data_IF_788926593734
#
_entry.id   IF_788926593734
#
_cell.length_a   1.000
_cell.length_b   1.000
_cell.length_c   1.000
_cell.angle_alpha   90.00
_cell.angle_beta   90.00
_cell.angle_gamma   90.00
#
_symmetry.space_group_name_H-M   'P 1'
#
loop_
_entity.id
_entity.type
_entity.pdbx_description
1 polymer ?
#
# COMPACT_ATOMS: atom_id res chain seq x y z
N UNK A 1 3.15 -4.52 -19.29
CA UNK A 1 1.94 -5.31 -18.50
C UNK A 1 1.58 -6.85 -19.18
N UNK A 2 0.23 -5.72 -20.16
CA UNK A 2 -0.05 -6.77 -20.60
C UNK A 2 0.05 -7.62 -21.44
N UNK A 3 1.46 -7.67 -22.09
CA UNK A 3 1.87 -8.43 -22.87
C UNK A 3 2.79 -9.46 -21.94
N UNK A 4 2.91 -9.48 -20.93
CA UNK A 4 3.39 -10.33 -19.94
C UNK A 4 2.60 -11.11 -18.85
N UNK A 5 0.84 -10.75 -19.15
CA UNK A 5 -0.09 -11.41 -18.67
C UNK A 5 -0.57 -12.81 -19.21
N UNK A 6 -0.39 -13.78 -18.21
CA UNK A 6 -1.01 -15.11 -19.08
C UNK A 6 -2.16 -15.83 -18.60
N UNK A 7 -3.03 -16.13 -19.68
CA UNK A 7 -4.08 -16.49 -19.39
C UNK A 7 -4.20 -17.87 -19.67
N UNK A 8 -5.56 -18.09 -19.03
CA UNK A 8 -5.24 -19.87 -18.92
C UNK A 8 -7.18 -19.78 -19.96
N UNK A 9 -7.20 -21.05 -20.06
CA UNK A 9 -8.76 -21.47 -20.71
C UNK A 9 -10.14 -20.51 -20.49
N UNK A 10 -9.71 -20.73 -18.93
CA UNK A 10 -10.86 -19.66 -18.46
C UNK A 10 -10.98 -18.26 -18.08
N UNK A 11 -10.29 -17.82 -19.08
CA UNK A 11 -9.96 -16.22 -18.51
C UNK A 11 -9.44 -16.04 -17.64
N UNK A 12 -8.86 -16.81 -16.81
CA UNK A 12 -8.14 -16.29 -15.19
C UNK A 12 -6.67 -15.85 -16.20
N UNK A 13 -6.52 -14.71 -15.65
CA UNK A 13 -4.85 -14.26 -16.22
C UNK A 13 -3.81 -14.05 -14.31
N UNK A 14 -2.70 -14.37 -14.95
CA UNK A 14 -1.41 -14.19 -13.97
C UNK A 14 -0.32 -13.13 -14.37
N UNK A 15 0.17 -12.91 -13.57
CA UNK A 15 1.31 -12.25 -14.08
C UNK A 15 2.51 -13.38 -13.55
N UNK A 16 3.08 -14.29 -14.53
CA UNK A 16 4.19 -14.86 -14.21
C UNK A 16 5.73 -14.30 -13.73
N UNK A 17 6.49 -14.33 -13.20
CA UNK A 17 7.87 -13.98 -13.28
C UNK A 17 8.61 -15.35 -12.89
N UNK A 18 10.03 -15.13 -13.77
CA UNK A 18 10.76 -16.22 -13.73
C UNK A 18 10.24 -18.01 -13.22
N UNK A 19 8.99 -18.10 -13.59
CA UNK A 19 8.56 -19.70 -14.01
C UNK A 19 7.84 -19.53 -12.15
N UNK A 20 7.20 -18.78 -12.05
CA UNK A 20 6.78 -18.62 -10.65
C UNK A 20 5.17 -17.53 -10.84
N UNK A 21 4.12 -17.73 -9.98
CA UNK A 21 3.00 -17.01 -10.41
C UNK A 21 3.25 -16.50 -8.86
N UNK A 22 3.44 -15.19 -8.31
CA UNK A 22 3.23 -14.72 -6.84
C UNK A 22 1.99 -13.94 -6.45
N UNK A 23 1.32 -14.16 -5.59
CA UNK A 23 0.30 -13.33 -5.13
C UNK A 23 0.74 -11.69 -5.44
N UNK A 24 1.78 -11.10 -4.94
CA UNK A 24 2.45 -9.77 -5.27
C UNK A 24 2.37 -9.61 -6.44
N UNK A 25 2.96 -10.29 -7.54
CA UNK A 25 3.13 -9.80 -8.81
C UNK A 25 1.75 -9.72 -9.48
N UNK A 26 0.78 -10.15 -9.39
CA UNK A 26 -0.55 -10.44 -9.77
C UNK A 26 -1.39 -9.46 -9.20
N UNK A 27 -1.07 -9.08 -7.89
CA UNK A 27 -2.05 -8.05 -6.84
C UNK A 27 -1.35 -6.63 -7.62
N UNK A 28 0.07 -6.42 -8.26
CA UNK A 28 0.44 -4.99 -8.46
C UNK A 28 0.51 -4.53 -9.91
N UNK A 29 -0.02 -6.03 -10.76
CA UNK A 29 -0.26 -5.53 -12.13
C UNK A 29 -1.77 -5.32 -11.77
N UNK A 30 -2.65 -6.00 -11.24
CA UNK A 30 -4.15 -5.39 -10.90
C UNK A 30 -3.92 -4.01 -10.98
N UNK A 31 -3.67 -3.41 -9.45
CA UNK A 31 -3.51 -2.28 -8.78
C UNK A 31 -2.95 -1.38 -9.95
N UNK A 32 -1.87 -1.37 -10.12
CA UNK A 32 -1.05 -0.47 -11.44
C UNK A 32 -1.95 -0.45 -12.71
N UNK A 33 -2.56 -1.31 -13.41
CA UNK A 33 -3.93 -1.42 -14.42
C UNK A 33 -5.23 -0.57 -14.26
N UNK A 34 -5.94 -0.93 -12.82
CA UNK A 34 -6.77 -0.27 -12.31
C UNK A 34 -6.43 1.05 -12.23
N UNK A 35 -5.40 1.84 -11.43
CA UNK A 35 -4.93 3.13 -11.60
C UNK A 35 -5.12 4.16 -12.55
N UNK A 36 -4.73 2.75 -13.86
CA UNK A 36 -4.54 3.62 -15.22
C UNK A 36 -5.78 3.45 -15.71
N UNK A 37 -6.92 3.11 -15.40
CA UNK A 37 -8.35 3.00 -15.39
C UNK A 37 -9.06 3.91 -14.85
N UNK A 38 -8.68 4.26 -13.82
CA UNK A 38 -9.47 5.23 -13.04
C UNK A 38 -8.60 6.66 -13.49
N UNK A 39 -7.64 6.81 -13.23
CA UNK A 39 -7.00 8.38 -14.19
C UNK A 39 -7.14 8.79 -15.67
N UNK A 40 -6.96 7.35 -16.34
CA UNK A 40 -7.44 7.76 -17.62
C UNK A 40 -8.74 8.09 -18.21
N UNK A 41 -9.66 7.19 -17.56
CA UNK A 41 -11.29 6.94 -18.00
C UNK A 41 -10.98 6.07 -19.11
N UNK A 42 -9.88 5.31 -19.41
CA UNK A 42 -10.01 3.93 -20.11
C UNK A 42 -10.52 2.68 -19.86
N UNK A 43 -12.06 2.13 -19.71
CA UNK A 43 -12.45 1.24 -19.60
C UNK A 43 -11.84 -0.03 -20.24
N UNK A 44 -11.01 -0.09 -21.01
CA UNK A 44 -10.21 -0.88 -22.39
C UNK A 44 -9.40 -1.89 -21.15
N UNK A 45 -8.76 -1.38 -20.22
CA UNK A 45 -8.39 -2.05 -18.87
C UNK A 45 -9.04 -2.67 -18.10
N UNK A 46 -10.54 -2.88 -17.84
CA UNK A 46 -11.40 -3.37 -16.99
C UNK A 46 -11.55 -5.32 -17.16
N UNK A 47 -11.60 -5.80 -18.32
CA UNK A 47 -11.53 -6.81 -18.54
C UNK A 47 -10.12 -7.56 -18.21
N UNK A 48 -9.13 -6.88 -18.44
CA UNK A 48 -7.61 -7.74 -17.74
C UNK A 48 -7.54 -7.57 -16.47
N UNK A 49 -7.93 -6.53 -15.81
CA UNK A 49 -8.15 -6.60 -14.19
C UNK A 49 -9.02 -7.27 -13.95
N UNK A 50 -10.40 -7.53 -14.58
CA UNK A 50 -11.32 -8.28 -13.99
C UNK A 50 -10.57 -10.23 -14.07
N UNK A 51 -9.69 -10.48 -15.02
CA UNK A 51 -8.86 -11.96 -15.48
C UNK A 51 -8.05 -11.83 -14.37
N UNK A 52 -7.15 -11.02 -14.07
CA UNK A 52 -6.23 -10.41 -13.04
C UNK A 52 -6.87 -11.11 -11.27
N UNK A 53 -8.26 -10.45 -11.23
CA UNK A 53 -8.89 -10.67 -10.21
C UNK A 53 -9.24 -11.88 -10.02
N UNK A 54 -9.70 -12.55 -10.93
CA UNK A 54 -9.89 -14.00 -10.80
C UNK A 54 -8.69 -15.07 -10.68
N UNK A 55 -7.68 -14.30 -11.32
CA UNK A 55 -6.33 -14.83 -10.92
C UNK A 55 -6.08 -14.93 -9.19
N UNK A 56 -6.36 -13.54 -8.74
CA UNK A 56 -6.06 -13.73 -7.52
C UNK A 56 -6.66 -14.81 -6.43
N UNK A 57 -8.50 -14.39 -6.88
CA UNK A 57 -9.38 -15.13 -6.17
C UNK A 57 -8.91 -16.49 -6.32
N UNK A 58 -9.13 -17.18 -7.40
CA UNK A 58 -7.92 -18.59 -7.57
C UNK A 58 -6.95 -19.27 -6.04
N UNK A 59 -6.19 -17.92 -5.57
CA UNK A 59 -5.19 -18.49 -4.79
C UNK A 59 -5.88 -18.51 -3.41
N UNK A 60 -7.38 -17.93 -3.25
CA UNK A 60 -7.69 -17.69 -2.00
C UNK A 60 -8.33 -18.98 -1.88
N UNK A 61 -8.05 -19.19 0.01
CA UNK A 61 -9.09 -20.43 0.35
C UNK A 61 -10.37 -19.99 1.20
N UNK A 62 -11.12 -20.02 0.68
CA UNK A 62 -12.48 -19.49 0.86
C UNK A 62 -13.14 -20.06 2.52
N UNK A 63 -12.26 -21.00 2.84
CA UNK A 63 -12.41 -21.82 4.16
C UNK A 63 -11.86 -21.20 5.29
N UNK A 64 -10.54 -20.66 5.12
CA UNK A 64 -9.60 -20.04 6.03
C UNK A 64 -9.47 -18.21 5.65
N UNK A 65 -9.99 -17.61 4.69
CA UNK A 65 -9.50 -16.43 4.23
C UNK A 65 -8.29 -15.96 4.47
N UNK A 66 -7.45 -17.77 3.96
CA UNK A 66 -5.80 -17.18 3.28
C UNK A 66 -5.33 -17.57 1.79
N UNK A 67 -4.78 -16.10 1.33
CA UNK A 67 -3.84 -16.57 -0.19
C UNK A 67 -2.78 -17.86 0.30
N UNK A 68 -3.24 -18.08 -1.17
CA UNK A 68 -1.82 -19.81 -1.75
C UNK A 68 -0.75 -18.19 -2.32
N UNK A 69 -0.07 -17.64 -1.35
CA UNK A 69 1.00 -16.99 -2.33
C UNK A 69 2.00 -17.14 -3.26
N UNK A 70 2.39 -18.45 -3.42
CA UNK A 70 3.69 -18.84 -4.81
C UNK A 70 2.85 -20.05 -5.46
N UNK A 71 2.49 -20.08 -6.89
CA UNK A 71 2.34 -21.33 -7.45
C UNK A 71 3.08 -21.67 -8.67
N UNK A 72 3.57 -22.74 -8.89
CA UNK A 72 4.35 -23.24 -10.35
C UNK A 72 3.29 -22.81 -11.71
N UNK A 73 4.61 -21.72 -12.22
CA UNK A 73 3.75 -21.21 -13.57
C UNK A 73 3.63 -22.28 -14.76
N UNK A 74 4.14 -23.57 -14.35
CA UNK A 74 3.70 -24.99 -15.60
C UNK A 74 2.95 -25.72 -15.11
N UNK A 75 2.72 -25.96 -13.92
CA UNK A 75 0.94 -26.75 -13.76
C UNK A 75 0.73 -26.06 -12.65
N UNK A 76 0.34 -24.70 -12.34
CA UNK A 76 -0.43 -24.27 -10.84
C UNK A 76 0.02 -24.77 -9.77
N UNK A 77 0.57 -25.45 -9.62
CA UNK A 77 0.85 -26.49 -8.11
C UNK A 77 1.55 -25.03 -7.10
N UNK A 78 0.95 -25.55 -5.82
CA UNK A 78 1.01 -24.26 -5.02
C UNK A 78 2.25 -24.97 -4.56
N UNK A 79 3.06 -23.97 -4.21
CA UNK A 79 4.73 -23.95 -3.53
C UNK A 79 4.27 -23.40 -2.17
N UNK A 80 5.26 -24.81 -1.53
CA UNK A 80 4.70 -24.64 0.19
C UNK A 80 5.50 -23.71 0.69
N UNK A 81 5.68 -22.90 1.75
CA UNK A 81 6.48 -21.92 2.09
C UNK A 81 6.89 -20.89 2.13
N UNK A 82 6.87 -19.81 1.18
CA UNK A 82 6.45 -18.14 1.23
C UNK A 82 5.31 -18.01 1.80
N UNK A 83 5.25 -16.96 2.83
CA UNK A 83 4.20 -16.56 3.37
C UNK A 83 4.72 -15.14 3.57
N UNK A 84 4.26 -14.33 3.10
CA UNK A 84 4.48 -12.49 3.63
C UNK A 84 2.77 -12.03 4.16
N UNK A 85 2.96 -11.57 5.10
CA UNK A 85 1.79 -10.59 5.34
C UNK A 85 1.50 -9.46 4.95
N UNK A 86 2.62 -9.09 4.28
CA UNK A 86 2.25 -7.91 3.06
C UNK A 86 1.85 -8.41 1.74
N UNK A 87 1.94 -9.54 1.06
CA UNK A 87 1.40 -10.14 0.24
C UNK A 87 -0.56 -9.93 0.33
N UNK A 88 -0.62 -10.53 1.51
CA UNK A 88 -2.05 -10.48 1.99
C UNK A 88 -3.05 -9.12 1.66
N UNK A 89 -2.04 -8.19 2.38
CA UNK A 89 -2.37 -7.02 2.18
C UNK A 89 -2.75 -6.35 0.44
N UNK A 90 -1.43 -6.66 -0.19
CA UNK A 90 -1.90 -6.32 -1.54
C UNK A 90 -2.87 -7.05 -2.38
N UNK A 91 -3.25 -8.19 -1.90
CA UNK A 91 -4.03 -9.31 -2.49
C UNK A 91 -5.55 -8.28 -2.18
N UNK A 92 -6.12 -8.04 -1.34
CA UNK A 92 -6.79 -6.94 -0.32
C UNK A 92 -6.93 -5.92 -0.95
N UNK A 93 -6.05 -5.36 -0.75
CA UNK A 93 -5.79 -3.88 -2.47
C UNK A 93 -6.45 -3.52 -3.14
N UNK A 94 -5.82 -5.08 -4.13
CA UNK A 94 -5.81 -4.80 -5.46
C UNK A 94 -7.85 -5.37 -5.92
N UNK A 95 -8.56 -6.08 -4.76
CA UNK A 95 -9.63 -6.86 -4.96
C UNK A 95 -10.61 -5.69 -4.94
N UNK A 96 -9.89 -4.36 -3.61
CA UNK A 96 -10.96 -4.01 -3.62
C UNK A 96 -10.72 -2.44 -4.62
N UNK A 97 -9.45 -2.34 -5.37
CA UNK A 97 -9.56 -1.32 -6.32
C UNK A 97 -10.33 -1.96 -7.42
N UNK A 98 -10.57 -3.19 -7.32
CA UNK A 98 -10.98 -3.83 -8.95
C UNK A 98 -12.79 -3.55 -8.68
N UNK A 99 -13.05 -4.01 -6.99
CA UNK A 99 -14.41 -3.38 -6.96
C UNK A 99 -15.03 -1.81 -7.11
N UNK A 100 -13.54 -1.25 -6.82
CA UNK A 100 -14.38 0.35 -7.33
C UNK A 100 -14.65 0.82 -8.51
N UNK A 101 -13.70 0.09 -9.27
CA UNK A 101 -14.10 -0.08 -10.93
C UNK A 101 -15.26 -0.92 -11.75
N UNK A 102 -15.39 -1.76 -11.02
CA UNK A 102 -16.40 -2.77 -11.55
C UNK A 102 -17.46 -2.77 -10.63
N UNK A 103 -17.91 -2.53 -9.46
CA UNK A 103 -18.64 -2.59 -8.78
C UNK A 103 -19.20 -4.10 -8.30
N UNK A 104 -18.83 -5.53 -8.88
CA UNK A 104 -19.22 -6.49 -8.23
C UNK A 104 -18.87 -6.58 -6.78
N UNK A 105 -19.96 -7.28 -5.86
CA UNK A 105 -19.31 -7.26 -4.60
C UNK A 105 -18.94 -8.59 -4.18
N UNK A 106 -18.48 -9.48 -5.58
CA UNK A 106 -17.84 -10.99 -5.24
C UNK A 106 -16.00 -10.25 -4.92
N UNK A 107 -15.64 -9.05 -5.79
CA UNK A 107 -13.89 -8.43 -4.98
C UNK A 107 -14.10 -7.93 -3.62
N UNK A 108 -15.20 -7.37 -3.04
CA UNK A 108 -15.10 -6.81 -1.98
C UNK A 108 -15.66 -7.88 -0.71
N UNK A 109 -15.97 -9.02 -1.15
CA UNK A 109 -16.56 -10.23 0.16
C UNK A 109 -15.03 -10.57 -0.34
N UNK A 110 -14.35 -10.79 -0.99
CA UNK A 110 -13.41 -11.95 -0.88
C UNK A 110 -12.03 -11.11 -0.12
N UNK A 111 -11.97 -9.46 -0.22
CA UNK A 111 -11.10 -8.39 0.17
C UNK A 111 -11.29 -9.02 1.64
N UNK A 112 -12.83 -8.65 2.23
CA UNK A 112 -13.50 -8.53 3.57
C UNK A 112 -12.80 -10.05 4.12
N UNK A 113 -13.43 -10.73 3.48
CA UNK A 113 -12.89 -12.38 4.03
C UNK A 113 -11.54 -12.62 4.75
N UNK A 114 -10.58 -12.10 3.81
CA UNK A 114 -8.80 -11.75 4.15
C UNK A 114 -8.68 -11.47 4.97
N UNK A 115 -9.25 -9.83 5.03
CA UNK A 115 -8.74 -8.82 5.86
C UNK A 115 -9.38 -8.76 7.33
N UNK A 116 -11.13 -9.67 7.68
CA UNK A 116 -11.38 -10.55 8.75
C UNK A 116 -10.72 -11.43 9.17
N UNK A 117 -9.92 -12.02 8.49
CA UNK A 117 -8.73 -13.28 9.23
C UNK A 117 -7.42 -12.08 9.78
N UNK A 118 -7.40 -11.22 9.05
CA UNK A 118 -5.47 -10.47 9.67
C UNK A 118 -6.38 -10.16 11.05
N UNK A 119 -7.29 -9.54 11.03
CA UNK A 119 -8.00 -8.84 12.67
C UNK A 119 -7.83 -9.78 13.43
N UNK A 120 -8.31 -11.25 13.21
CA UNK A 120 -8.41 -11.63 14.33
C UNK A 120 -6.85 -12.17 14.48
N UNK A 121 -5.46 -12.08 14.07
CA UNK A 121 -4.31 -12.20 14.27
C UNK A 121 -4.16 -10.86 14.87
N UNK A 122 -2.62 -11.04 15.58
CA UNK A 122 -1.61 -10.26 16.09
C UNK A 122 -1.20 -8.90 15.42
N UNK A 123 -2.21 -7.64 15.36
CA UNK A 123 -1.58 -6.69 14.54
C UNK A 123 -0.33 -6.01 14.08
N UNK A 124 0.74 -6.97 15.47
CA UNK A 124 1.86 -6.34 14.81
C UNK A 124 2.49 -7.18 14.71
N UNK A 125 2.36 -7.94 13.56
CA UNK A 125 2.86 -9.10 12.36
C UNK A 125 2.51 -7.92 11.21
N UNK A 126 1.54 -7.43 11.32
CA UNK A 126 1.50 -6.54 10.02
C UNK A 126 2.37 -5.01 10.10
N UNK A 127 3.43 -5.04 10.33
CA UNK A 127 4.09 -3.70 10.01
C UNK A 127 4.46 -3.01 8.82
N UNK A 128 3.78 -3.38 7.76
CA UNK A 128 4.40 -3.32 6.18
C UNK A 128 2.75 -2.19 5.74
N UNK A 129 3.17 -1.64 4.98
CA UNK A 129 2.68 -0.92 4.17
C UNK A 129 1.19 -0.88 3.00
N UNK A 130 1.18 -2.01 3.03
CA UNK A 130 0.18 -2.70 2.30
C UNK A 130 -1.08 -3.04 3.40
N UNK A 131 -1.00 -3.50 4.45
CA UNK A 131 -2.01 -3.85 5.15
C UNK A 131 -2.50 -2.20 5.61
N UNK A 132 -1.98 -1.60 5.67
CA UNK A 132 -2.49 0.08 5.62
C UNK A 132 -3.24 0.26 4.91
N UNK A 133 -2.75 0.45 3.40
CA UNK A 133 -3.36 0.22 2.24
C UNK A 133 -4.53 -0.29 2.05
N UNK A 134 -4.79 -1.61 2.66
CA UNK A 134 -6.01 -2.58 2.58
C UNK A 134 -6.91 -1.90 3.70
N UNK A 135 -6.55 -1.44 4.66
CA UNK A 135 -7.43 -1.41 5.50
C UNK A 135 -8.20 0.27 5.20
N UNK A 136 -7.21 1.39 4.53
CA UNK A 136 -7.51 2.30 3.39
C UNK A 136 -8.80 1.91 2.63
N UNK A 137 -8.72 0.72 1.59
CA UNK A 137 -9.72 0.83 0.74
C UNK A 137 -10.42 -0.24 0.86
N UNK A 138 -10.89 -0.91 1.81
CA UNK A 138 -11.66 -1.63 2.61
C UNK A 138 -12.73 -0.99 3.37
N UNK A 139 -12.12 0.08 3.82
CA UNK A 139 -13.42 1.18 4.62
C UNK A 139 -13.88 2.51 3.98
N UNK A 140 -13.35 2.35 2.01
CA UNK A 140 -13.78 3.51 1.42
C UNK A 140 -15.20 2.72 1.11
N UNK A 141 -15.59 1.19 1.15
CA UNK A 141 -16.85 0.41 0.43
C UNK A 141 -17.64 -0.56 1.57
N UNK A 142 -16.69 -0.77 2.83
CA UNK A 142 -17.32 -1.81 3.93
C UNK A 142 -18.89 -1.13 4.13
N UNK A 143 -19.62 -1.80 4.42
CA UNK A 143 -21.05 -1.63 5.40
C UNK A 143 -20.93 -1.43 6.71
N UNK A 144 -19.84 -2.29 7.22
CA UNK A 144 -19.76 -2.47 8.97
C UNK A 144 -18.23 -1.92 8.91
N UNK A 145 -17.71 -0.60 9.25
CA UNK A 145 -16.47 -0.21 8.88
C UNK A 145 -15.44 -0.47 10.72
N UNK A 146 -16.14 -0.83 11.69
CA UNK A 146 -16.25 -0.34 12.94
C UNK A 146 -14.46 -1.28 13.27
N UNK A 147 -14.65 -2.31 12.77
CA UNK A 147 -13.30 -3.20 13.32
C UNK A 147 -12.36 -3.30 12.34
N UNK A 148 -12.44 -2.52 11.51
CA UNK A 148 -11.38 -2.45 10.42
C UNK A 148 -10.75 -0.52 10.81
N UNK A 149 -11.67 0.15 11.60
CA UNK A 149 -11.26 1.27 11.67
C UNK A 149 -10.11 1.08 13.02
N UNK A 150 -10.92 -0.16 13.87
CA UNK A 150 -10.38 0.03 15.19
C UNK A 150 -8.75 -0.66 14.90
N UNK A 151 -9.23 -1.74 14.05
CA UNK A 151 -7.33 -2.44 13.79
C UNK A 151 -6.67 -1.56 12.86
N UNK A 152 -7.16 -0.66 11.97
CA UNK A 152 -5.96 0.38 11.38
C UNK A 152 -5.89 1.49 12.69
N UNK A 153 -6.24 1.49 13.45
CA UNK A 153 -5.47 2.69 14.53
C UNK A 153 -4.63 1.35 15.31
N UNK A 154 -5.48 0.61 15.79
CA UNK A 154 -3.75 -0.50 16.53
C UNK A 154 -2.76 -0.52 15.40
N UNK A 155 -2.80 -0.70 14.27
CA UNK A 155 -1.75 -0.77 13.26
C UNK A 155 -1.00 0.72 12.97
N UNK A 156 -1.33 1.31 12.95
CA UNK A 156 -0.93 2.74 13.29
C UNK A 156 0.03 2.76 14.58
N UNK A 157 -0.83 2.64 15.75
CA UNK A 157 -0.10 2.37 16.87
C UNK A 157 1.07 1.91 17.48
N UNK A 158 1.23 0.63 17.00
CA UNK A 158 1.39 -0.37 17.07
C UNK A 158 3.19 -0.26 16.63
N UNK A 159 3.19 0.31 15.27
CA UNK A 159 4.15 0.53 14.45
C UNK A 159 4.83 2.04 14.45
N UNK A 160 4.32 3.08 15.18
CA UNK A 160 4.60 4.87 15.25
C UNK A 160 6.33 4.11 16.19
N UNK A 161 6.64 3.59 17.01
CA UNK A 161 7.48 3.39 17.90
C UNK A 161 8.35 3.17 16.98
N UNK A 162 8.65 2.24 16.04
CA UNK A 162 9.60 1.42 15.34
C UNK A 162 9.69 2.26 14.01
N UNK A 163 8.93 3.06 13.36
CA UNK A 163 8.74 4.21 12.39
C UNK A 163 9.72 5.45 12.92
N UNK A 164 9.49 5.76 14.35
CA UNK A 164 10.21 6.94 15.32
C UNK A 164 11.84 6.54 15.33
N UNK A 165 12.05 5.22 15.67
CA UNK A 165 13.23 4.64 16.29
C UNK A 165 14.18 4.64 15.05
N UNK A 166 13.32 4.46 13.51
CA UNK A 166 14.47 3.90 12.70
C UNK A 166 15.04 5.00 12.08
N UNK A 167 16.67 4.77 12.24
CA UNK A 167 17.39 6.02 11.94
C UNK A 167 17.76 6.42 10.01
N UNK A 168 17.62 5.25 9.47
CA UNK A 168 17.50 5.00 8.32
C UNK A 168 16.37 5.94 7.01
N UNK A 169 17.19 6.10 6.13
CA UNK A 169 15.87 6.21 4.67
C UNK A 169 15.16 5.35 4.05
N UNK A 170 14.87 4.37 4.63
CA UNK A 170 14.04 3.51 3.83
C UNK A 170 11.98 4.30 3.91
N UNK A 171 11.79 4.17 2.86
CA UNK A 171 10.70 5.08 2.39
C UNK A 171 9.40 4.40 3.32
N UNK A 172 8.91 3.41 3.29
CA UNK A 172 8.15 2.24 3.56
C UNK A 172 7.42 2.98 4.89
N UNK A 173 8.19 3.33 5.80
CA UNK A 173 7.62 3.74 7.45
C UNK A 173 6.84 5.29 7.50
N UNK A 174 7.20 5.98 6.18
CA UNK A 174 6.90 7.58 5.66
C UNK A 174 5.54 6.94 5.08
N UNK A 175 5.06 6.90 4.53
CA UNK A 175 4.17 5.95 3.31
C UNK A 175 2.83 5.24 4.43
N UNK A 176 3.51 4.35 4.92
CA UNK A 176 2.58 3.60 6.06
C UNK A 176 1.81 4.46 6.92
N UNK A 177 2.77 5.43 7.55
CA UNK A 177 1.53 6.44 8.97
C UNK A 177 0.99 7.62 8.17
N UNK A 178 1.45 8.04 6.71
CA UNK A 178 0.72 8.97 6.04
C UNK A 178 -1.21 8.36 5.14
N UNK A 179 -1.07 6.80 5.08
CA UNK A 179 -2.01 6.15 4.77
C UNK A 179 -2.85 5.86 5.95
N UNK A 180 -2.41 5.72 6.80
CA UNK A 180 -2.85 5.46 8.31
C UNK A 180 -3.29 6.34 8.69
N UNK A 181 -3.08 8.01 8.48
CA UNK A 181 -3.29 9.24 8.66
C UNK A 181 -4.66 9.50 7.85
N UNK A 182 -4.72 9.24 6.55
CA UNK A 182 -5.88 8.87 5.97
C UNK A 182 -6.68 8.09 6.26
N UNK A 183 -6.73 7.19 6.53
CA UNK A 183 -7.73 6.29 7.23
C UNK A 183 -8.60 6.71 8.60
N UNK A 184 -7.52 7.26 9.16
CA UNK A 184 -7.87 7.77 10.78
C UNK A 184 -8.89 9.19 10.18
N UNK A 185 -8.47 9.91 8.96
CA UNK A 185 -9.47 11.26 9.13
C UNK A 185 -10.65 10.67 8.29
N UNK A 186 -10.49 9.41 7.63
CA UNK A 186 -11.94 9.17 6.79
C UNK A 186 -12.65 8.82 7.82
N UNK A 187 -12.38 7.82 9.12
CA UNK A 187 -13.14 7.50 10.39
C UNK A 187 -13.65 8.78 10.77
N UNK A 188 -12.79 9.75 11.44
CA UNK A 188 -13.88 10.99 11.42
C UNK A 188 -14.90 11.50 10.77
N UNK A 189 -14.07 11.51 9.75
CA UNK A 189 -15.04 12.24 8.58
C UNK A 189 -17.00 11.14 8.43
N UNK A 190 -16.80 9.85 8.83
CA UNK A 190 -17.92 8.93 8.92
C UNK A 190 -18.35 8.86 10.66
N UNK A 191 -18.07 9.81 11.72
CA UNK A 191 -18.19 10.09 12.37
C UNK A 191 -17.64 9.10 13.51
N UNK A 192 -17.22 8.16 13.29
CA UNK A 192 -16.50 7.21 14.41
C UNK A 192 -15.81 7.86 15.41
N UNK A 193 -15.90 7.66 16.11
CA UNK A 193 -14.88 8.04 17.98
C UNK A 193 -13.38 6.97 17.61
N UNK A 194 -12.12 8.14 17.75
CA UNK A 194 -10.95 7.80 18.05
C UNK A 194 -10.27 7.95 19.49
N UNK A 195 -10.91 7.43 20.20
CA UNK A 195 -10.68 7.80 21.82
C UNK A 195 -9.06 6.75 22.40
N UNK A 196 -8.68 7.59 22.92
CA UNK A 196 -7.19 7.27 23.17
C UNK A 196 -6.84 7.03 21.96
N UNK A 197 -6.74 7.21 20.98
CA UNK A 197 -5.53 7.56 19.66
C UNK A 197 -4.44 8.73 19.96
N UNK A 198 -3.50 8.35 20.12
CA UNK A 198 -2.50 9.42 19.89
C UNK A 198 -2.31 9.82 18.31
N UNK A 199 -3.23 10.96 18.18
CA UNK A 199 -3.03 11.81 16.79
C UNK A 199 -1.88 12.61 16.70
N UNK A 200 -1.87 13.46 17.88
CA UNK A 200 -0.74 14.56 18.02
C UNK A 200 0.57 14.13 17.59
N UNK A 201 0.90 12.66 18.03
CA UNK A 201 2.25 11.91 18.20
C UNK A 201 2.37 11.57 16.94
N UNK A 202 0.95 10.73 15.75
CA UNK A 202 1.27 10.49 15.34
C UNK A 202 2.02 11.46 13.84
N UNK A 203 1.00 12.82 14.29
CA UNK A 203 1.43 13.81 12.84
C UNK A 203 3.25 14.32 13.67
N UNK A 204 3.64 14.30 14.77
CA UNK A 204 5.18 14.46 15.05
C UNK A 204 6.23 13.61 14.57
N UNK A 205 5.38 12.47 14.38
CA UNK A 205 6.49 11.07 13.75
C UNK A 205 6.28 11.59 12.23
N UNK A 206 5.34 11.73 11.82
CA UNK A 206 5.15 11.73 10.31
C UNK A 206 6.24 13.21 9.85
N UNK A 207 6.45 14.10 10.50
CA UNK A 207 7.38 14.98 10.25
C UNK A 207 8.55 15.07 10.51
N UNK A 208 9.07 14.00 11.78
CA UNK A 208 10.72 14.06 12.02
C UNK A 208 10.78 12.73 10.75
N UNK A 209 9.80 11.66 10.60
CA UNK A 209 10.37 10.69 9.32
C UNK A 209 10.31 11.22 7.98
N UNK A 210 9.76 12.28 7.53
CA UNK A 210 9.43 13.15 6.44
C UNK A 210 11.28 13.82 6.35
N UNK A 211 11.48 14.19 7.49
CA UNK A 211 12.68 15.21 7.61
C UNK A 211 14.22 14.00 7.40
N UNK A 212 13.89 12.86 8.13
CA UNK A 212 15.15 12.07 7.82
C UNK A 212 14.89 11.23 6.45
N UNK A 213 13.70 11.27 6.09
CA UNK A 213 14.28 10.32 4.71
C UNK A 213 14.83 11.70 4.03
N UNK A 214 14.54 12.61 4.22
CA UNK A 214 15.10 13.53 2.85
C UNK A 214 16.95 13.22 3.16
N UNK A 215 17.53 12.35 3.76
CA UNK A 215 18.80 12.55 4.20
C UNK A 215 19.04 11.45 3.25
N UNK A 216 18.86 11.14 2.66
CA UNK A 216 18.80 9.88 1.38
C UNK A 216 18.77 10.52 -0.15
N UNK A 217 18.01 11.51 -0.29
CA UNK A 217 17.61 12.27 -1.45
C UNK A 217 19.39 13.05 -1.43
N UNK A 218 19.57 12.87 -3.04
CA UNK A 218 20.78 13.22 -3.35
C UNK A 218 20.60 14.30 -4.39
N UNK A 219 20.97 15.55 -3.22
CA UNK A 219 21.28 17.17 -3.94
C UNK A 219 22.30 17.07 -5.05
N UNK A 220 22.45 18.02 -5.57
CA UNK A 220 23.98 18.54 -6.44
C UNK A 220 25.02 18.03 -5.61
N UNK A 221 24.89 18.89 -4.58
CA UNK A 221 26.53 18.61 -4.09
C UNK A 221 26.75 17.59 -3.12
N UNK A 222 25.89 16.31 -2.79
CA UNK A 222 25.95 15.14 -2.76
C UNK A 222 26.03 14.19 -4.01
N UNK A 223 25.53 14.93 -4.95
CA UNK A 223 26.05 13.79 -6.68
C UNK A 223 26.81 13.64 -7.03
N UNK A 224 27.73 15.03 -7.20
CA UNK A 224 28.93 15.39 -7.70
C UNK A 224 30.07 14.79 -7.18
N UNK A 225 29.70 13.77 -5.76
CA UNK A 225 30.79 12.59 -5.45
C UNK A 225 30.96 11.58 -6.02
N UNK A 226 29.85 11.60 -7.14
CA UNK A 226 29.39 9.61 -7.72
C UNK A 226 30.14 10.17 -8.61
N UNK A 227 30.31 8.88 -9.63
CA UNK A 227 31.10 8.83 -11.04
C UNK A 227 30.70 9.09 -12.06
N UNK A 228 29.25 9.40 -11.92
CA UNK A 228 28.30 9.94 -12.60
C UNK A 228 27.36 10.53 -12.56
N UNK A 229 27.33 12.05 -11.90
CA UNK A 229 26.38 12.67 -11.02
C UNK A 229 25.12 12.70 -11.91
N UNK A 230 25.27 12.69 -13.03
CA UNK A 230 24.24 12.73 -13.87
C UNK A 230 22.84 11.64 -13.53
N UNK A 231 23.78 10.76 -13.19
CA UNK A 231 22.57 9.26 -12.94
C UNK A 231 21.40 9.33 -11.60
N UNK A 232 22.43 9.70 -10.91
CA UNK A 232 21.83 10.10 -9.54
C UNK A 232 21.43 11.05 -8.68
N UNK A 233 21.67 11.95 -9.67
CA UNK A 233 21.15 13.85 -9.38
C UNK A 233 19.17 13.50 -8.88
N UNK A 234 18.76 14.38 -8.04
CA UNK A 234 17.60 13.64 -7.53
C UNK A 234 17.30 12.58 -6.96
N UNK A 235 17.80 11.39 -7.04
CA UNK A 235 17.12 10.01 -6.67
C UNK A 235 17.33 9.88 -5.05
N UNK A 236 16.65 9.16 -4.69
CA UNK A 236 16.58 9.06 -3.05
C UNK A 236 17.59 7.21 -2.94
N UNK A 237 18.31 7.62 -2.05
CA UNK A 237 19.03 6.39 -1.80
C UNK A 237 18.79 5.71 -0.68
N UNK A 238 18.82 4.22 -0.49
CA UNK A 238 18.76 3.90 0.77
C UNK A 238 19.96 3.60 1.53
N UNK A 239 19.94 4.27 2.96
CA UNK A 239 21.93 4.16 3.51
C UNK A 239 21.84 2.63 4.11
N UNK A 240 20.60 2.11 4.45
CA UNK A 240 20.87 1.04 5.45
C UNK A 240 21.10 -0.31 4.19
N UNK A 241 20.52 -0.49 3.12
CA UNK A 241 20.45 -0.88 2.16
C UNK A 241 21.80 -0.87 1.22
N UNK A 242 23.15 -0.42 1.61
CA UNK A 242 24.16 -0.24 0.73
C UNK A 242 24.28 0.96 0.17
N UNK A 243 23.59 1.71 0.57
CA UNK A 243 23.44 2.68 -0.38
C UNK A 243 22.94 2.92 -1.59
N UNK A 244 21.84 1.63 -1.42
CA UNK A 244 21.10 1.58 -2.59
C UNK A 244 20.27 2.15 -3.09
N UNK A 245 20.20 2.37 -4.84
CA UNK A 245 19.16 3.42 -5.22
C UNK A 245 18.22 2.11 -6.26
N UNK A 246 16.90 2.04 -5.85
CA UNK A 246 16.36 1.08 -6.75
C UNK A 246 14.73 2.14 -7.08
N UNK A 247 14.32 1.32 -8.32
CA UNK A 247 13.15 2.07 -8.88
C UNK A 247 12.28 1.69 -8.27
N UNK A 248 11.60 0.47 -7.11
CA UNK A 248 10.69 0.45 -6.23
C UNK A 248 11.13 1.47 -4.88
N UNK A 249 12.59 1.84 -4.59
CA UNK A 249 13.02 2.61 -3.45
C UNK A 249 12.36 3.81 -3.71
N UNK A 250 12.32 4.47 -5.24
CA UNK A 250 12.23 5.51 -5.77
C UNK A 250 10.59 5.62 -5.87
N UNK A 251 9.73 4.93 -6.46
CA UNK A 251 8.67 5.14 -6.75
C UNK A 251 7.99 5.03 -5.26
N UNK A 252 8.25 4.26 -4.37
CA UNK A 252 7.58 4.81 -2.64
C UNK A 252 8.55 6.14 -2.11
N UNK A 253 9.02 6.82 -2.52
CA UNK A 253 9.79 7.85 -2.24
C UNK A 253 9.01 9.03 -2.69
N UNK A 254 8.29 8.77 -4.39
CA UNK A 254 7.49 9.77 -5.02
C UNK A 254 5.84 9.74 -4.35
N UNK A 255 5.33 8.10 -3.71
CA UNK A 255 4.64 8.33 -3.61
C UNK A 255 4.37 8.74 -2.19
N UNK A 256 5.18 8.50 -1.33
CA UNK A 256 5.10 9.01 -0.25
C UNK A 256 5.06 10.37 0.41
N UNK A 257 6.05 10.87 -0.64
CA UNK A 257 6.42 12.68 -0.63
C UNK A 257 4.86 13.41 -1.21
N UNK A 258 4.48 12.91 -2.21
CA UNK A 258 2.78 13.55 -2.68
C UNK A 258 1.91 13.23 -1.70
N UNK A 259 2.10 12.03 -0.88
CA UNK A 259 1.05 11.53 0.35
C UNK A 259 1.13 13.24 1.37
N UNK A 260 2.22 12.83 1.30
CA UNK A 260 2.98 13.69 2.85
C UNK A 260 3.10 15.81 2.08
N UNK A 261 3.21 15.58 1.05
CA UNK A 261 2.18 17.40 0.22
C UNK A 261 1.10 17.20 0.62
N UNK A 262 -0.22 16.38 0.43
CA UNK A 262 -1.24 16.69 0.35
C UNK A 262 -1.38 16.77 1.90
N UNK A 263 -1.16 15.93 2.56
CA UNK A 263 -1.11 16.42 4.25
C UNK A 263 -0.69 17.42 4.94
N UNK A 264 0.71 18.18 4.41
CA UNK A 264 0.66 19.24 4.78
C UNK A 264 -0.61 20.63 4.17
N UNK A 265 -0.90 20.67 3.41
CA UNK A 265 -2.09 21.03 2.84
C UNK A 265 -3.22 21.53 3.50
N UNK A 266 -2.89 19.85 3.85
CA UNK A 266 -4.90 19.82 5.33
C UNK A 266 -4.29 21.01 6.50
N UNK A 267 -3.32 20.24 6.73
CA UNK A 267 -2.79 21.30 7.94
C UNK A 267 -2.74 22.32 8.45
N UNK A 268 -2.68 23.11 6.57
CA UNK A 268 -2.19 24.49 6.42
C UNK A 268 -3.94 24.80 6.57
N UNK A 269 -4.34 24.36 5.72
CA UNK A 269 -5.85 24.46 6.08
C UNK A 269 -6.84 24.61 6.80
N UNK A 270 -6.41 23.76 8.17
CA UNK A 270 -7.27 23.98 9.10
C UNK A 270 -6.52 25.07 10.38
N UNK A 271 -5.60 25.85 10.08
CA UNK A 271 -4.92 26.66 10.68
C UNK A 271 -5.77 27.89 10.82
N UNK A 272 -6.71 28.41 11.57
CA UNK A 272 -7.15 30.26 11.44
C UNK A 272 -6.21 31.09 11.09
N UNK A 273 -6.31 31.70 9.84
CA UNK A 273 -5.28 32.48 9.64
C UNK A 273 -5.55 33.36 10.81
N UNK A 274 -4.02 33.63 11.26
CA UNK A 274 -4.05 34.22 12.57
C UNK A 274 -3.42 35.80 12.51
N UNK A 275 -3.38 35.92 10.86
CA UNK A 275 -3.29 37.32 9.90
C UNK A 275 -5.16 37.92 9.61
N UNK A 276 -6.05 38.41 10.75
CA UNK A 276 -7.58 39.33 10.02
C UNK A 276 -7.40 39.79 11.51
N UNK A 277 -6.48 41.00 11.68
CA UNK A 277 -6.48 41.80 12.35
C UNK A 277 -5.40 42.75 13.43
N UNK A 278 -4.69 43.16 12.58
CA UNK A 278 -3.93 44.46 12.94
C UNK A 278 -4.15 45.71 11.34
#
# INVERSE_FOLDING_TARGET
>A
LLRQTAYTEDDVAYLPDHGEITLESSALALIALADCAETSGNTGYIPACEALGAGILSLLDTGTGSFTHVLDASDLGRKEAVRSAEWDGMGVTALCRLYGLTQDPLWLWAAELVLDRMIEEDPAQYGDVWTACALREVTKYAQDRTDYFVFALKHAQVNMASVYGAQGTDPAGLEMLLVSCETYGAMLDAGYSADGFASELLQEIIAVRAQRQLDGYLFPEYAMYFAEPQKVLGAFMVREDGLNISASGMCRNIGGYSLYAVYCDKLAAEKPSEYEGA
#
